data_IF_990139947439
#
_entry.id   IF_990139947439
#
_cell.length_a   1.000
_cell.length_b   1.000
_cell.length_c   1.000
_cell.angle_alpha   90.00
_cell.angle_beta   90.00
_cell.angle_gamma   90.00
#
_symmetry.space_group_name_H-M   'P 1'
#
loop_
_entity.id
_entity.type
_entity.pdbx_description
1 polymer ?
#
# COMPACT_ATOMS: atom_id res chain seq x y z
N UNK A 1 -4.47 24.19 -14.91
CA UNK A 1 -4.32 22.93 -14.18
C UNK A 1 -2.26 23.08 -14.35
N UNK A 2 -1.72 23.32 -15.34
CA UNK A 2 -0.43 23.47 -15.80
C UNK A 2 0.48 24.41 -14.69
N UNK A 3 0.05 25.73 -14.22
CA UNK A 3 0.45 26.01 -12.90
C UNK A 3 0.25 25.66 -11.58
N UNK A 4 -0.43 25.07 -11.48
CA UNK A 4 -0.39 24.33 -9.99
C UNK A 4 0.50 23.66 -9.52
N UNK A 5 1.64 24.13 -8.73
CA UNK A 5 2.58 23.44 -8.61
C UNK A 5 2.66 23.23 -7.04
N UNK A 6 2.24 22.26 -6.91
CA UNK A 6 1.88 21.89 -5.61
C UNK A 6 3.43 21.46 -4.80
N UNK A 7 4.11 21.15 -5.53
CA UNK A 7 5.47 20.74 -5.09
C UNK A 7 6.33 21.71 -4.38
N UNK A 8 5.78 23.40 -4.69
CA UNK A 8 6.17 24.45 -3.49
C UNK A 8 5.75 24.19 -2.64
N UNK A 9 4.78 23.15 -2.03
CA UNK A 9 4.59 22.96 -0.62
C UNK A 9 5.34 22.47 0.68
N UNK A 10 6.34 21.51 -0.74
CA UNK A 10 6.97 20.50 0.58
C UNK A 10 8.87 21.89 0.50
N UNK A 11 8.88 22.66 -0.04
CA UNK A 11 9.71 23.48 -0.53
C UNK A 11 9.93 24.45 0.65
N UNK A 12 8.78 25.02 0.96
CA UNK A 12 7.47 26.21 2.09
C UNK A 12 7.89 25.35 3.33
N UNK A 13 7.41 24.41 2.83
CA UNK A 13 7.62 23.68 4.47
C UNK A 13 8.75 23.32 5.31
N UNK A 14 9.97 23.15 4.30
CA UNK A 14 11.32 23.40 4.98
C UNK A 14 11.98 24.76 5.44
N UNK A 15 11.11 25.72 4.55
CA UNK A 15 11.23 27.28 5.44
C UNK A 15 10.55 28.04 6.68
N UNK A 16 10.27 27.00 7.51
CA UNK A 16 10.11 27.44 8.27
C UNK A 16 8.85 26.40 9.26
N UNK A 17 8.91 26.27 10.59
CA UNK A 17 8.28 25.22 11.83
C UNK A 17 6.58 25.72 11.25
N UNK A 18 5.69 25.31 10.99
CA UNK A 18 4.55 25.28 10.71
C UNK A 18 3.76 24.60 9.90
N UNK A 19 2.76 24.79 10.15
CA UNK A 19 1.57 24.02 8.85
C UNK A 19 1.62 24.80 7.63
N UNK A 20 1.82 24.16 6.53
CA UNK A 20 1.46 24.64 5.10
C UNK A 20 0.46 24.35 4.94
N UNK A 21 -0.19 24.76 3.92
CA UNK A 21 -1.67 25.02 3.39
C UNK A 21 -1.64 24.80 1.82
N UNK A 22 -2.56 25.05 0.86
CA UNK A 22 -2.60 25.09 0.06
C UNK A 22 -3.79 26.17 -0.47
N UNK A 23 -3.85 27.03 -1.28
CA UNK A 23 -5.19 28.07 -1.69
C UNK A 23 -5.32 27.65 -2.95
N UNK A 24 -6.71 27.49 -3.44
CA UNK A 24 -7.01 26.74 -4.20
C UNK A 24 -8.02 27.44 -5.18
N UNK A 25 -7.67 27.81 -6.50
CA UNK A 25 -8.40 28.47 -7.52
C UNK A 25 -8.38 27.36 -8.77
N UNK A 26 -8.42 26.32 -8.95
CA UNK A 26 -9.41 25.52 -9.66
C UNK A 26 -10.55 25.04 -9.63
N UNK A 27 -11.23 24.66 -11.19
CA UNK A 27 -12.64 24.37 -11.04
C UNK A 27 -12.86 23.42 -10.54
N UNK A 28 -12.28 22.52 -9.77
CA UNK A 28 -12.44 21.03 -8.92
C UNK A 28 -11.99 20.52 -8.04
N UNK A 29 -11.64 19.59 -7.15
CA UNK A 29 -11.04 18.94 -6.10
C UNK A 29 -9.73 18.43 -6.49
N UNK A 30 -9.26 17.97 -7.63
CA UNK A 30 -8.21 17.16 -7.88
C UNK A 30 -6.72 17.73 -7.38
N UNK A 31 -7.10 19.15 -7.23
CA UNK A 31 -5.83 19.71 -6.92
C UNK A 31 -5.63 20.00 -5.47
N UNK A 32 -6.86 19.85 -4.64
CA UNK A 32 -7.08 19.96 -2.95
C UNK A 32 -6.62 18.53 -2.76
N UNK A 33 -7.56 17.76 -3.31
CA UNK A 33 -6.98 16.08 -2.75
C UNK A 33 -5.58 16.14 -2.92
N UNK A 34 -5.23 16.05 -4.00
CA UNK A 34 -3.51 15.95 -3.86
C UNK A 34 -2.54 16.83 -3.17
N UNK A 35 -3.10 17.75 -2.52
CA UNK A 35 -2.17 18.95 -1.92
C UNK A 35 -2.21 18.27 -0.20
N UNK A 36 -3.59 18.08 0.23
CA UNK A 36 -3.63 17.03 1.15
C UNK A 36 -3.28 15.85 1.20
N UNK A 37 -2.93 15.03 0.01
CA UNK A 37 -2.63 14.09 0.42
C UNK A 37 -0.71 14.06 0.39
N UNK A 38 -0.25 15.38 -0.44
CA UNK A 38 0.72 15.92 0.12
C UNK A 38 1.28 16.61 1.70
N UNK A 39 0.29 16.88 2.62
CA UNK A 39 0.47 16.93 3.87
C UNK A 39 -0.28 18.58 4.16
N UNK A 40 -0.73 19.32 2.77
CA UNK A 40 -1.59 20.19 3.21
C UNK A 40 -1.96 20.32 5.14
N UNK A 41 -1.82 21.13 5.36
CA UNK A 41 -2.83 21.20 6.63
C UNK A 41 -3.89 22.35 6.88
N UNK A 42 -4.15 22.69 5.84
CA UNK A 42 -5.23 24.27 5.85
C UNK A 42 -5.32 24.07 3.91
N UNK A 43 -6.60 24.12 3.58
CA UNK A 43 -6.95 24.44 2.55
C UNK A 43 -7.94 25.63 2.26
N UNK A 44 -7.66 26.28 1.55
CA UNK A 44 -8.75 27.56 1.22
C UNK A 44 -9.46 27.52 0.16
N UNK A 45 -10.30 28.02 -0.30
CA UNK A 45 -10.93 27.70 -1.29
C UNK A 45 -12.45 28.32 -1.43
N UNK A 46 -12.81 29.53 -2.46
CA UNK A 46 -13.61 30.42 -2.99
C UNK A 46 -14.69 29.36 -2.63
N UNK A 47 -16.02 30.05 -1.87
CA UNK A 47 -17.52 29.70 -1.56
C UNK A 47 -18.34 30.21 -2.91
N UNK A 48 -19.68 29.62 -3.09
CA UNK A 48 -20.82 30.27 -3.72
C UNK A 48 -21.72 29.95 -3.19
N UNK A 49 -23.00 30.74 -3.21
CA UNK A 49 -24.24 30.27 -3.10
C UNK A 49 -25.26 30.29 -4.44
N UNK A 50 -24.44 31.00 -5.37
CA UNK A 50 -25.21 31.12 -6.63
C UNK A 50 -24.16 30.41 -7.65
N UNK A 51 -24.83 29.84 -8.50
CA UNK A 51 -23.23 29.74 -9.82
C UNK A 51 -23.63 30.51 -10.67
N UNK A 52 -22.99 31.25 -11.82
CA UNK A 52 -23.49 31.79 -13.15
C UNK A 52 -23.71 33.37 -12.81
N UNK A 53 -23.08 33.80 -11.72
CA UNK A 53 -23.19 35.11 -11.37
C UNK A 53 -22.77 36.11 -12.26
N UNK A 54 -23.28 37.05 -12.79
CA UNK A 54 -23.23 38.17 -14.35
C UNK A 54 -21.78 38.79 -13.02
N UNK A 55 -20.87 38.65 -14.01
CA UNK A 55 -19.85 40.13 -14.21
C UNK A 55 -19.07 39.36 -12.15
N UNK A 56 -19.12 38.41 -11.43
CA UNK A 56 -18.44 37.33 -10.62
C UNK A 56 -17.74 36.83 -11.40
N UNK A 57 -15.88 36.80 -10.87
CA UNK A 57 -14.95 36.32 -11.55
C UNK A 57 -14.68 34.99 -10.82
N UNK A 58 -15.25 34.47 -9.60
CA UNK A 58 -14.23 33.33 -8.99
C UNK A 58 -15.64 32.52 -8.91
N UNK A 59 -16.74 32.77 -9.40
CA UNK A 59 -17.34 31.34 -8.95
C UNK A 59 -17.38 30.34 -9.59
N UNK A 60 -16.31 30.26 -10.87
CA UNK A 60 -16.48 29.32 -11.74
C UNK A 60 -15.24 28.69 -10.66
N UNK A 61 -14.73 28.93 -9.83
CA UNK A 61 -13.76 28.16 -9.30
C UNK A 61 -14.31 27.98 -8.06
N UNK A 62 -15.42 28.41 -7.09
CA UNK A 62 -15.95 28.28 -6.44
C UNK A 62 -17.14 27.22 -5.74
N UNK A 63 -17.08 26.16 -4.86
CA UNK A 63 -17.68 25.07 -4.52
C UNK A 63 -19.07 26.07 -3.71
N UNK A 64 -20.00 25.19 -4.11
CA UNK A 64 -21.67 25.73 -4.22
C UNK A 64 -21.99 24.47 -2.87
N UNK A 65 -22.95 25.15 -2.53
CA UNK A 65 -23.16 24.13 -0.66
C UNK A 65 -23.16 22.35 -1.13
N UNK A 66 -23.90 22.14 -2.18
CA UNK A 66 -23.24 20.58 -2.07
C UNK A 66 -22.18 19.70 -2.16
N UNK A 67 -21.59 21.19 -3.29
CA UNK A 67 -19.72 20.68 -3.51
C UNK A 67 -19.07 20.88 -2.32
N UNK A 68 -18.64 21.60 -1.46
CA UNK A 68 -18.39 21.90 -0.23
C UNK A 68 -18.72 20.34 0.74
N UNK A 69 -19.60 19.93 0.78
CA UNK A 69 -19.88 18.93 1.94
C UNK A 69 -19.11 17.89 1.31
N UNK A 70 -19.07 17.11 0.31
CA UNK A 70 -18.60 16.48 -0.75
C UNK A 70 -16.68 16.92 -0.84
N UNK A 71 -16.32 17.94 -1.11
CA UNK A 71 -15.20 18.06 -0.76
C UNK A 71 -14.70 17.95 0.42
N UNK A 72 -15.42 18.29 1.67
CA UNK A 72 -14.76 18.19 2.80
C UNK A 72 -15.01 16.29 3.21
N UNK A 73 -15.92 15.64 2.86
CA UNK A 73 -16.08 13.96 2.86
C UNK A 73 -14.52 13.72 2.08
N UNK A 74 -14.71 14.09 0.95
CA UNK A 74 -12.95 13.12 0.04
C UNK A 74 -11.97 13.79 0.39
N UNK A 75 -11.67 15.18 1.09
CA UNK A 75 -10.57 15.69 2.08
C UNK A 75 -10.32 14.57 3.45
N UNK A 76 -11.17 14.07 4.20
CA UNK A 76 -11.44 12.75 4.97
C UNK A 76 -11.07 11.18 4.87
N UNK A 77 -11.73 11.18 3.68
CA UNK A 77 -11.07 9.83 2.88
C UNK A 77 -10.01 9.90 2.75
N UNK A 78 -9.24 10.95 1.87
CA UNK A 78 -7.69 11.36 2.22
C UNK A 78 -7.06 11.09 2.66
N UNK A 79 -7.04 11.43 3.54
CA UNK A 79 -6.32 11.35 5.02
C UNK A 79 -6.07 10.14 5.23
N UNK A 80 -7.61 9.39 5.15
CA UNK A 80 -7.34 8.03 5.64
C UNK A 80 -6.52 7.11 4.48
N UNK A 81 -6.61 7.64 3.61
CA UNK A 81 -5.94 6.63 2.43
C UNK A 81 -4.93 7.28 2.65
N UNK A 82 -3.95 7.97 3.06
CA UNK A 82 -2.60 8.55 2.79
C UNK A 82 -1.99 7.00 3.88
N UNK A 83 -2.78 7.01 4.97
CA UNK A 83 -2.12 5.80 5.79
C UNK A 83 -1.15 6.55 6.90
N UNK A 84 -0.28 5.54 7.51
CA UNK A 84 0.56 6.04 8.25
C UNK A 84 2.14 5.43 7.79
N UNK A 85 2.30 5.67 6.33
CA UNK A 85 4.05 4.99 5.33
C UNK A 85 4.74 3.92 5.86
N UNK A 86 4.18 2.75 7.00
CA UNK A 86 4.91 2.12 7.38
C UNK A 86 4.18 0.34 6.61
N UNK A 87 5.40 0.04 5.61
CA UNK A 87 5.01 -1.41 5.02
C UNK A 87 5.04 -2.66 5.57
N UNK A 88 3.86 -2.77 6.04
CA UNK A 88 3.38 -3.64 7.02
C UNK A 88 1.82 -4.43 6.31
N UNK A 89 1.94 -5.70 6.39
CA UNK A 89 0.84 -6.38 5.81
C UNK A 89 -0.49 -5.51 7.04
N UNK A 90 -1.46 -5.18 6.32
CA UNK A 90 -3.15 -4.92 7.26
C UNK A 90 -3.76 -6.56 7.82
N UNK A 91 -4.46 -5.95 8.74
CA UNK A 91 -5.31 -7.12 9.30
C UNK A 91 -6.00 -7.93 8.40
N UNK A 92 -6.41 -7.53 7.46
CA UNK A 92 -7.29 -7.83 6.15
C UNK A 92 -5.99 -9.26 5.56
N UNK A 93 -5.38 -8.35 5.12
CA UNK A 93 -4.31 -9.33 4.55
C UNK A 93 -3.80 -10.44 5.36
N UNK A 94 -3.51 -10.17 6.13
CA UNK A 94 -2.71 -10.88 7.09
C UNK A 94 -3.58 -12.39 7.49
N UNK A 95 -5.14 -12.27 7.26
CA UNK A 95 -6.10 -12.83 7.58
C UNK A 95 -5.93 -14.36 6.25
N UNK A 96 -5.34 -13.44 5.16
CA UNK A 96 -5.26 -13.91 3.86
C UNK A 96 -3.74 -14.35 3.78
N UNK A 97 -2.65 -14.72 4.22
CA UNK A 97 -1.43 -14.85 4.39
C UNK A 97 -1.40 -16.58 4.08
N UNK A 98 -2.19 -17.38 5.02
CA UNK A 98 -2.31 -18.60 5.29
C UNK A 98 -2.45 -19.52 3.64
N UNK A 99 -3.63 -18.57 3.18
CA UNK A 99 -3.66 -19.18 1.54
C UNK A 99 -3.16 -18.87 0.86
N UNK A 100 -2.75 -17.63 0.84
CA UNK A 100 -1.67 -17.08 -0.37
C UNK A 100 -0.37 -17.09 -0.72
N UNK A 101 0.12 -17.05 0.34
CA UNK A 101 1.84 -17.23 0.63
C UNK A 101 2.10 -18.74 0.08
N UNK A 102 3.21 -19.57 -0.26
CA UNK A 102 3.41 -20.34 -1.19
C UNK A 102 4.99 -21.15 0.22
N UNK A 103 4.76 -22.41 0.43
CA UNK A 103 5.65 -23.13 1.19
C UNK A 103 6.83 -24.02 -0.15
N UNK A 104 7.89 -24.23 0.56
CA UNK A 104 8.58 -25.37 0.14
C UNK A 104 7.73 -26.80 -0.05
N UNK A 105 7.86 -27.38 -1.51
CA UNK A 105 7.40 -28.26 -1.38
C UNK A 105 8.69 -29.86 -2.08
N UNK A 106 8.39 -30.47 -1.84
CA UNK A 106 8.80 -31.66 -3.11
C UNK A 106 8.46 -31.68 -4.27
N UNK A 107 9.20 -31.21 -5.22
CA UNK A 107 9.34 -32.23 -6.79
C UNK A 107 8.84 -33.17 -7.05
N UNK A 108 9.78 -34.29 -6.52
CA UNK A 108 8.85 -35.06 -6.24
C UNK A 108 9.06 -36.51 -5.26
N UNK A 109 9.13 -37.50 -4.95
CA UNK A 109 9.16 -38.61 -3.95
C UNK A 109 10.72 -38.39 -3.41
N UNK A 110 11.14 -37.92 -2.39
CA UNK A 110 12.27 -38.43 -1.98
C UNK A 110 12.78 -39.09 -0.70
N UNK A 111 13.62 -39.86 -0.74
CA UNK A 111 13.86 -40.84 0.09
C UNK A 111 14.37 -40.61 1.57
N UNK A 112 14.20 -41.08 2.66
CA UNK A 112 15.06 -41.02 3.73
C UNK A 112 16.31 -41.12 4.07
N UNK A 113 17.09 -39.71 4.77
CA UNK A 113 18.46 -39.32 4.21
C UNK A 113 19.13 -38.62 3.60
N UNK A 114 18.02 -38.55 1.95
CA UNK A 114 18.41 -37.72 1.08
C UNK A 114 18.55 -36.26 1.12
N UNK A 115 19.84 -35.93 0.70
CA UNK A 115 20.15 -34.50 1.04
C UNK A 115 19.35 -33.53 -0.15
N UNK A 116 19.19 -32.33 0.81
CA UNK A 116 17.82 -31.75 -0.15
C UNK A 116 18.72 -31.14 -1.08
N UNK A 117 18.85 -30.33 -2.49
CA UNK A 117 19.20 -29.48 -3.44
C UNK A 117 17.97 -28.62 -3.82
N UNK A 118 18.32 -27.28 -4.59
CA UNK A 118 17.52 -26.34 -4.94
C UNK A 118 16.42 -27.41 -6.56
N UNK A 119 16.85 -28.44 -6.77
CA UNK A 119 16.08 -29.32 -7.85
C UNK A 119 15.06 -30.05 -7.45
N UNK A 120 15.31 -30.43 -6.09
CA UNK A 120 14.30 -31.18 -5.41
C UNK A 120 12.99 -30.50 -4.69
N UNK A 121 13.16 -29.05 -5.04
CA UNK A 121 12.21 -28.52 -4.36
C UNK A 121 11.04 -27.31 -5.65
N UNK A 122 9.84 -27.57 -5.13
CA UNK A 122 9.28 -26.15 -5.83
C UNK A 122 8.50 -24.98 -5.00
N UNK A 123 7.67 -24.28 -4.86
CA UNK A 123 6.94 -23.55 -4.42
C UNK A 123 5.74 -23.76 -4.69
N UNK A 124 4.95 -24.11 -3.91
CA UNK A 124 3.37 -24.22 -3.93
C UNK A 124 2.53 -23.69 -3.28
N UNK A 125 1.56 -23.47 -2.83
CA UNK A 125 0.26 -23.21 -1.84
C UNK A 125 -0.71 -23.71 -1.32
N UNK A 126 -0.77 -24.24 -0.11
CA UNK A 126 -0.32 -22.55 0.74
C UNK A 126 0.66 -22.46 1.27
N UNK A 127 0.70 -21.59 2.08
CA UNK A 127 2.22 -20.98 2.85
C UNK A 127 1.99 -21.41 4.43
N UNK A 128 2.00 -22.87 4.62
CA UNK A 128 1.76 -23.15 5.98
C UNK A 128 3.09 -24.11 6.34
N UNK A 129 4.27 -24.43 5.18
CA UNK A 129 5.17 -24.79 5.23
C UNK A 129 6.62 -23.72 5.41
N UNK A 130 7.88 -24.18 4.95
CA UNK A 130 8.47 -23.18 4.75
C UNK A 130 8.78 -22.12 3.82
N UNK A 131 8.58 -20.97 4.06
CA UNK A 131 8.44 -19.66 3.00
C UNK A 131 9.68 -19.78 1.85
N UNK A 132 9.72 -20.32 0.62
CA UNK A 132 10.34 -19.80 -0.42
C UNK A 132 11.61 -19.21 -0.39
N UNK A 133 11.45 -17.92 0.46
CA UNK A 133 12.99 -17.13 0.43
C UNK A 133 13.82 -17.65 1.60
N UNK A 134 13.36 -18.85 2.15
CA UNK A 134 13.99 -19.43 3.35
C UNK A 134 14.66 -20.59 2.64
N UNK A 135 14.91 -20.83 1.36
CA UNK A 135 15.05 -22.10 0.91
C UNK A 135 17.27 -22.14 1.37
N UNK A 136 17.78 -21.54 1.66
CA UNK A 136 18.95 -21.47 1.77
C UNK A 136 19.02 -22.23 3.75
N UNK A 137 18.01 -22.18 3.74
CA UNK A 137 17.65 -22.78 5.52
C UNK A 137 17.51 -24.51 5.47
N UNK A 138 16.93 -24.41 4.24
CA UNK A 138 17.51 -26.49 4.01
C UNK A 138 17.70 -27.16 3.14
N UNK A 139 18.70 -26.26 2.03
CA UNK A 139 19.64 -26.69 1.02
C UNK A 139 20.90 -27.27 1.80
N UNK A 140 21.09 -28.28 1.60
CA UNK A 140 21.96 -29.54 2.35
C UNK A 140 21.94 -30.73 3.09
N UNK A 141 20.54 -30.10 4.23
CA UNK A 141 20.39 -30.86 5.07
C UNK A 141 19.51 -32.00 4.57
N UNK A 142 19.78 -33.19 5.59
CA UNK A 142 18.97 -34.49 5.39
C UNK A 142 17.62 -34.63 5.99
N UNK A 143 16.86 -35.35 5.18
CA UNK A 143 15.74 -35.58 5.26
C UNK A 143 15.52 -36.71 6.52
N UNK A 144 15.18 -37.15 7.38
CA UNK A 144 14.61 -37.65 8.60
C UNK A 144 13.89 -38.91 8.18
N UNK A 145 12.97 -38.72 7.47
CA UNK A 145 11.75 -39.51 7.21
C UNK A 145 11.41 -39.43 5.30
N UNK A 146 11.14 -40.21 4.66
CA UNK A 146 10.71 -39.78 2.67
C UNK A 146 9.72 -38.69 2.96
N UNK A 147 9.48 -38.39 2.11
CA UNK A 147 9.22 -37.07 2.04
C UNK A 147 8.41 -37.24 0.24
N UNK A 148 6.98 -37.42 0.05
CA UNK A 148 6.52 -37.59 -1.14
C UNK A 148 6.13 -36.28 -2.07
N UNK A 149 6.23 -36.33 -3.43
CA UNK A 149 6.08 -35.86 -4.30
C UNK A 149 4.86 -34.27 -3.48
N UNK A 150 4.67 -33.09 -3.81
CA UNK A 150 4.26 -32.48 -3.64
C UNK A 150 3.52 -31.58 -1.90
N UNK A 151 4.52 -32.70 -1.51
CA UNK A 151 4.26 -32.88 0.36
C UNK A 151 5.08 -31.66 0.54
N UNK A 152 4.51 -30.75 1.65
CA UNK A 152 4.96 -29.32 2.49
C UNK A 152 6.55 -29.86 3.18
N UNK A 153 7.72 -29.22 2.91
CA UNK A 153 9.13 -29.59 4.00
C UNK A 153 9.10 -28.49 5.28
N UNK A 154 8.54 -29.39 5.93
CA UNK A 154 8.66 -28.81 7.62
C UNK A 154 10.46 -28.71 8.22
N UNK A 155 10.74 -27.65 8.73
CA UNK A 155 12.00 -27.57 9.71
C UNK A 155 12.07 -28.73 10.38
N UNK A 156 11.31 -29.39 10.87
CA UNK A 156 11.06 -30.50 11.85
C UNK A 156 11.59 -32.14 11.09
N UNK A 157 11.54 -31.88 10.02
CA UNK A 157 11.50 -33.39 8.88
C UNK A 157 12.75 -32.82 8.81
N UNK A 158 13.90 -31.87 8.91
CA UNK A 158 15.48 -31.85 8.73
C UNK A 158 15.87 -32.47 9.30
N UNK A 159 17.40 -33.24 9.50
CA UNK A 159 18.89 -33.49 10.52
C UNK A 159 19.34 -32.07 10.52
N UNK A 160 19.22 -30.87 11.54
CA UNK A 160 20.38 -29.87 11.74
C UNK A 160 21.71 -30.01 11.17
#
# INVERSE_FOLDING_TARGET
DGDVNLAAMDALGGLFDGPVGYSDHTPDFAAILAAVARGARVIEKHITILYDVPNAQDWKVSAGPKDLAQLVSAIRRTETLVGHGRKEPSASETQGQAWALKSLVARRDLPAGHVIVEDDLASKRPGDGILPNRIAEVLGKKLKAPLEADAPLGLNMLDG
#
